data_IF_527641989707
#
_entry.id   IF_527641989707
#
_cell.length_a   1.000
_cell.length_b   1.000
_cell.length_c   1.000
_cell.angle_alpha   90.00
_cell.angle_beta   90.00
_cell.angle_gamma   90.00
#
_symmetry.space_group_name_H-M   'P 1'
#
loop_
_entity.id
_entity.type
_entity.pdbx_description
1 polymer ?
#
# COMPACT_ATOMS: atom_id res chain seq x y z
N UNK A 1 5.60 -18.76 0.86
CA UNK A 1 6.77 -17.93 1.69
C UNK A 1 6.43 -16.45 1.11
N UNK A 2 5.85 -16.03 1.80
CA UNK A 2 5.11 -14.40 1.50
C UNK A 2 6.58 -13.16 0.82
N UNK A 3 6.29 -12.78 -0.03
CA UNK A 3 7.22 -11.71 -1.19
C UNK A 3 7.59 -11.06 0.12
N UNK A 4 7.52 -10.48 1.59
CA UNK A 4 7.94 -9.74 2.29
C UNK A 4 9.06 -11.52 3.08
N UNK A 5 9.17 -12.08 3.24
CA UNK A 5 10.15 -13.20 3.88
C UNK A 5 11.04 -13.72 2.65
N UNK A 6 10.97 -13.51 0.98
CA UNK A 6 11.53 -13.26 0.66
C UNK A 6 12.18 -12.26 0.30
N UNK A 7 11.98 -11.11 0.25
CA UNK A 7 13.06 -10.05 0.19
C UNK A 7 13.89 -9.53 1.20
N UNK A 8 13.30 -10.35 2.38
CA UNK A 8 14.21 -9.95 4.01
C UNK A 8 15.42 -11.59 3.39
N UNK A 9 14.85 -12.28 2.78
CA UNK A 9 15.80 -13.12 2.74
C UNK A 9 17.11 -13.24 1.08
N UNK A 10 16.63 -12.37 0.56
CA UNK A 10 17.87 -11.49 -0.29
C UNK A 10 18.52 -10.81 0.43
N UNK A 11 18.09 -9.97 0.71
CA UNK A 11 19.17 -8.95 1.96
C UNK A 11 20.05 -9.65 2.78
N UNK A 12 19.32 -10.09 3.38
CA UNK A 12 20.34 -11.02 4.51
C UNK A 12 21.59 -12.08 4.00
N UNK A 13 21.46 -12.62 2.33
CA UNK A 13 21.85 -13.24 1.85
C UNK A 13 23.11 -12.21 1.16
N UNK A 14 22.68 -11.29 0.54
CA UNK A 14 23.42 -10.51 -0.33
C UNK A 14 24.37 -9.25 1.24
N UNK A 15 23.51 -9.28 1.93
CA UNK A 15 24.84 -8.38 3.30
C UNK A 15 25.88 -9.39 4.02
N UNK A 16 25.14 -10.97 3.97
CA UNK A 16 26.23 -12.04 4.54
C UNK A 16 27.29 -12.02 3.48
N UNK A 17 27.18 -12.08 2.10
CA UNK A 17 28.12 -12.46 0.92
C UNK A 17 28.97 -11.14 0.99
N UNK A 18 28.47 -10.27 1.57
CA UNK A 18 29.04 -8.50 0.75
C UNK A 18 29.18 -7.91 -0.05
N UNK A 19 28.06 -8.46 -0.48
CA UNK A 19 27.14 -8.00 -2.04
C UNK A 19 26.01 -6.99 -2.11
N UNK A 20 26.19 -6.75 -0.42
CA UNK A 20 24.57 -5.37 -0.42
C UNK A 20 24.76 -4.66 -1.23
N UNK A 21 24.42 -3.81 -2.73
CA UNK A 21 23.98 -2.82 -3.17
C UNK A 21 23.81 -1.43 -2.44
N UNK A 22 24.69 -0.41 -2.62
CA UNK A 22 24.50 0.88 -1.71
C UNK A 22 23.46 2.02 -1.83
N UNK A 23 22.26 1.13 -3.08
CA UNK A 23 20.95 2.02 -2.94
C UNK A 23 19.77 0.82 -3.52
N UNK A 24 19.30 0.45 -2.35
CA UNK A 24 17.99 -0.49 -2.39
C UNK A 24 16.67 0.22 -3.04
N UNK A 25 15.89 0.36 -3.71
CA UNK A 25 14.79 0.32 -3.71
C UNK A 25 13.60 -0.27 -3.48
N UNK A 26 12.99 -0.60 -2.58
CA UNK A 26 12.14 -1.31 -1.38
C UNK A 26 10.49 -0.49 -2.35
N UNK A 27 9.76 -1.89 -3.14
CA UNK A 27 8.60 -1.27 -3.68
C UNK A 27 7.38 -2.27 -3.36
N UNK A 28 5.83 -1.74 -3.37
CA UNK A 28 5.11 -2.68 -2.87
C UNK A 28 3.78 -1.81 -2.78
N UNK A 29 2.84 -2.82 -2.15
CA UNK A 29 1.58 -2.56 -1.80
C UNK A 29 1.18 -2.21 -0.35
N UNK A 30 2.22 -1.75 1.08
CA UNK A 30 1.77 -1.21 1.80
C UNK A 30 3.39 -0.51 2.76
N UNK A 31 3.04 0.80 2.79
CA UNK A 31 4.31 2.03 3.18
C UNK A 31 5.02 0.92 4.59
N UNK A 32 4.02 0.51 5.40
CA UNK A 32 4.22 -0.53 6.86
C UNK A 32 5.47 -1.04 6.86
N UNK A 33 4.98 -2.37 5.81
CA UNK A 33 5.67 -3.51 4.94
C UNK A 33 6.70 -3.15 4.54
N UNK A 34 7.07 -2.21 4.10
CA UNK A 34 8.39 -1.60 3.10
C UNK A 34 9.42 -1.38 4.21
N UNK A 35 8.52 -0.37 5.39
CA UNK A 35 9.63 -0.06 6.42
C UNK A 35 9.78 -0.83 7.10
N UNK A 36 9.23 -2.28 7.81
CA UNK A 36 9.89 -2.97 8.04
C UNK A 36 10.53 -3.53 7.87
N UNK A 37 10.68 -3.88 6.44
CA UNK A 37 11.93 -4.78 6.11
C UNK A 37 12.93 -3.55 5.59
N UNK A 38 13.24 -2.41 5.28
CA UNK A 38 14.00 -1.62 5.69
C UNK A 38 14.35 -1.64 6.98
N UNK A 39 13.73 -1.31 8.19
CA UNK A 39 14.42 -1.52 9.41
C UNK A 39 14.86 -2.85 10.04
N UNK A 40 14.67 -3.60 10.14
CA UNK A 40 14.79 -5.02 9.85
C UNK A 40 16.40 -5.38 9.24
N UNK A 41 16.42 -5.04 7.76
CA UNK A 41 17.95 -4.72 7.34
C UNK A 41 19.09 -3.94 7.90
N UNK A 42 18.35 -2.84 8.35
CA UNK A 42 19.18 -2.06 9.19
C UNK A 42 19.74 -2.37 10.44
N UNK A 43 18.82 -3.09 11.40
CA UNK A 43 19.30 -3.95 12.50
C UNK A 43 20.57 -4.51 12.15
N UNK A 44 20.28 -5.79 10.82
CA UNK A 44 21.40 -6.76 10.37
C UNK A 44 22.53 -5.66 10.58
N UNK A 45 22.93 -5.07 9.45
CA UNK A 45 23.82 -3.91 9.09
C UNK A 45 24.48 -3.12 10.29
N UNK A 46 23.61 -2.84 11.67
CA UNK A 46 24.37 -2.33 12.32
C UNK A 46 24.96 -3.30 14.13
N UNK A 47 24.31 -4.47 13.47
CA UNK A 47 24.61 -5.95 14.22
C UNK A 47 23.63 -5.72 15.78
N UNK A 48 22.71 -4.43 15.91
CA UNK A 48 21.92 -4.46 16.65
C UNK A 48 20.68 -3.82 16.14
N UNK A 49 19.36 -3.55 17.45
CA UNK A 49 18.06 -2.99 17.05
C UNK A 49 18.55 -1.55 16.61
N UNK A 50 17.49 -1.35 15.07
CA UNK A 50 18.05 -0.07 14.08
C UNK A 50 17.22 1.42 15.31
N UNK A 51 16.50 1.30 16.00
CA UNK A 51 15.50 2.09 16.47
C UNK A 51 16.45 3.06 17.52
N UNK A 52 16.29 3.84 17.38
CA UNK A 52 17.32 5.30 17.85
C UNK A 52 18.89 5.52 17.76
N UNK A 53 18.83 4.50 16.51
CA UNK A 53 20.83 4.57 16.16
C UNK A 53 20.98 5.86 15.43
N UNK A 54 22.36 6.32 16.37
CA UNK A 54 22.72 7.97 15.50
C UNK A 54 23.45 7.60 14.41
N UNK A 55 23.50 6.61 13.91
CA UNK A 55 23.67 6.24 12.26
C UNK A 55 22.53 6.08 11.16
N UNK A 56 21.41 6.05 12.04
CA UNK A 56 20.58 5.64 11.09
C UNK A 56 19.81 7.05 10.91
N UNK A 57 19.47 7.60 9.31
CA UNK A 57 19.33 8.88 8.71
C UNK A 57 17.59 8.18 8.10
N UNK A 58 16.49 9.27 8.43
CA UNK A 58 15.44 8.75 8.15
C UNK A 58 15.36 10.24 7.51
N UNK A 59 14.19 10.36 6.46
CA UNK A 59 13.96 11.64 5.48
C UNK A 59 12.23 10.81 5.33
N UNK A 60 11.62 12.11 5.47
CA UNK A 60 10.16 11.70 5.54
C UNK A 60 9.58 12.86 4.41
N UNK A 61 8.45 12.63 3.73
CA UNK A 61 7.76 13.75 3.33
C UNK A 61 6.98 14.90 4.07
N UNK A 62 6.94 15.89 4.41
CA UNK A 62 6.22 17.29 5.12
C UNK A 62 5.71 18.34 4.54
N UNK A 63 4.77 18.62 5.52
CA UNK A 63 3.97 19.75 4.80
C UNK A 63 2.55 18.79 4.06
N UNK A 64 1.57 19.88 4.19
CA UNK A 64 0.14 20.00 3.27
C UNK A 64 0.10 19.20 2.01
N UNK A 65 1.48 19.00 1.30
CA UNK A 65 1.18 18.43 0.21
C UNK A 65 2.50 17.40 0.48
N UNK A 66 2.67 17.04 1.60
CA UNK A 66 3.71 15.67 1.81
C UNK A 66 5.09 15.59 0.82
N UNK A 67 5.34 16.90 0.74
CA UNK A 67 7.06 16.45 -0.44
C UNK A 67 7.99 16.46 0.42
N UNK A 68 9.04 16.44 -0.35
CA UNK A 68 10.44 15.69 0.06
C UNK A 68 10.95 17.27 -0.59
N UNK A 69 11.39 18.32 0.31
CA UNK A 69 12.13 19.31 -0.35
C UNK A 69 13.71 19.14 -0.24
N UNK A 70 13.92 20.10 -1.04
CA UNK A 70 15.24 19.85 -0.86
C UNK A 70 16.35 20.76 0.08
N UNK A 71 15.42 22.06 0.93
CA UNK A 71 16.23 22.37 2.03
C UNK A 71 16.56 23.66 1.15
N UNK A 72 15.83 25.31 1.67
CA UNK A 72 16.98 26.49 1.76
C UNK A 72 17.98 26.78 2.50
N UNK A 73 18.55 27.66 1.93
CA UNK A 73 19.71 28.42 2.38
C UNK A 73 19.43 29.35 3.40
N UNK A 74 18.00 29.41 3.06
CA UNK A 74 17.25 30.60 4.56
C UNK A 74 16.40 30.11 5.31
N UNK A 75 16.14 28.51 5.29
CA UNK A 75 15.64 28.02 6.43
C UNK A 75 16.90 27.56 7.34
N UNK A 76 17.97 27.52 7.07
CA UNK A 76 19.03 27.68 7.91
C UNK A 76 19.17 27.90 9.31
N UNK A 77 18.52 27.09 10.59
CA UNK A 77 18.95 27.82 12.20
C UNK A 77 19.99 26.90 12.49
N UNK A 78 20.77 28.20 13.27
CA UNK A 78 21.66 27.99 14.05
C UNK A 78 23.14 26.87 12.85
N UNK A 79 23.11 27.25 11.46
CA UNK A 79 23.88 26.97 10.72
C UNK A 79 23.86 25.30 10.05
N UNK A 80 22.55 24.87 10.81
CA UNK A 80 22.34 23.44 10.04
C UNK A 80 20.60 23.64 9.02
N UNK A 81 21.03 22.46 8.34
CA UNK A 81 20.04 22.30 7.33
C UNK A 81 18.41 21.85 8.44
N UNK A 82 17.02 22.33 7.87
CA UNK A 82 15.93 21.88 8.51
C UNK A 82 15.62 20.44 8.64
N UNK A 83 15.36 19.33 9.50
CA UNK A 83 15.50 18.21 9.51
C UNK A 83 13.79 17.90 8.24
N UNK A 84 14.01 16.43 8.27
CA UNK A 84 13.34 16.01 6.68
C UNK A 84 13.84 16.77 5.50
N UNK A 85 14.92 17.09 5.10
CA UNK A 85 15.22 18.07 4.01
C UNK A 85 16.46 17.13 3.40
N UNK A 86 16.13 17.33 1.86
CA UNK A 86 17.25 16.37 1.07
C UNK A 86 18.57 16.75 1.67
N UNK A 87 19.26 18.13 2.04
CA UNK A 87 20.28 18.62 1.95
C UNK A 87 20.66 18.52 3.65
N UNK A 88 19.77 17.74 4.51
CA UNK A 88 20.38 17.52 5.82
C UNK A 88 20.58 16.08 5.43
N UNK A 89 19.74 15.18 4.83
CA UNK A 89 20.22 14.09 4.87
C UNK A 89 21.35 13.49 4.11
N UNK A 90 21.53 14.44 2.77
CA UNK A 90 22.94 14.12 2.11
C UNK A 90 24.21 14.92 3.21
N UNK A 91 24.00 15.71 3.60
CA UNK A 91 24.71 16.51 5.28
C UNK A 91 25.26 15.46 5.97
N UNK A 92 24.61 14.64 6.43
CA UNK A 92 24.52 13.79 7.40
C UNK A 92 25.22 12.42 7.19
N UNK A 93 24.59 11.97 5.99
CA UNK A 93 25.18 10.68 5.46
C UNK A 93 26.89 10.48 4.88
N UNK A 94 26.89 12.14 4.97
CA UNK A 94 28.46 12.37 4.08
C UNK A 94 29.83 12.49 5.58
N UNK A 95 28.91 12.36 6.70
CA UNK A 95 30.22 12.35 8.21
C UNK A 95 30.40 11.12 8.13
N UNK A 96 31.89 10.98 9.26
CA UNK A 96 32.02 9.35 9.30
C UNK A 96 30.88 9.08 10.67
N UNK A 97 30.70 7.33 10.34
CA UNK A 97 29.86 6.90 11.64
C UNK A 97 29.93 7.20 12.75
N UNK A 98 29.13 7.20 13.85
CA UNK A 98 29.25 7.84 14.75
C UNK A 98 29.71 6.58 15.90
N UNK A 99 28.56 5.42 15.64
CA UNK A 99 28.46 4.87 16.67
C UNK A 99 28.59 3.17 16.07
N UNK A 100 29.19 3.05 14.68
CA UNK A 100 29.75 1.79 14.49
C UNK A 100 30.18 1.96 13.16
N UNK A 101 30.15 1.07 12.23
CA UNK A 101 31.30 0.60 11.07
C UNK A 101 30.11 1.05 9.78
N UNK A 102 28.76 1.27 9.79
CA UNK A 102 27.80 1.59 8.27
C UNK A 102 27.10 3.00 9.19
N UNK A 103 26.25 3.21 7.97
CA UNK A 103 25.59 4.08 7.93
C UNK A 103 24.29 3.76 7.21
N UNK A 104 22.92 3.80 7.61
CA UNK A 104 21.88 3.84 6.91
C UNK A 104 20.83 5.04 6.78
N UNK A 105 20.43 5.02 5.63
CA UNK A 105 19.53 6.08 5.22
C UNK A 105 18.38 5.34 5.06
N UNK A 106 17.27 6.02 5.35
CA UNK A 106 16.04 5.51 4.67
C UNK A 106 14.89 6.64 4.20
N UNK A 107 14.75 7.10 2.75
CA UNK A 107 13.67 7.44 2.20
C UNK A 107 12.27 7.04 2.23
N UNK A 108 11.60 7.72 2.88
CA UNK A 108 10.21 7.19 3.14
C UNK A 108 9.53 8.02 2.02
N UNK A 109 8.55 7.06 0.84
CA UNK A 109 7.58 7.81 0.61
C UNK A 109 8.42 8.81 -1.05
N UNK A 110 10.05 7.74 -1.39
CA UNK A 110 10.40 8.25 -2.41
C UNK A 110 10.08 9.18 -3.84
N UNK A 111 8.58 8.27 -4.12
CA UNK A 111 8.03 9.45 -4.95
C UNK A 111 7.85 10.97 -5.07
N UNK A 112 7.80 10.98 -3.81
CA UNK A 112 7.03 12.44 -3.02
C UNK A 112 8.32 13.38 -3.18
N UNK A 113 9.31 13.12 -3.40
CA UNK A 113 10.83 14.52 -3.99
C UNK A 113 10.24 14.76 -5.36
N UNK A 114 10.42 16.45 -4.96
CA UNK A 114 10.40 17.44 -6.07
C UNK A 114 11.37 17.00 -7.34
N UNK A 115 11.87 17.92 -8.16
CA UNK A 115 12.89 17.57 -9.31
C UNK A 115 14.01 18.00 -8.72
N UNK A 116 14.09 19.31 -7.81
CA UNK A 116 15.56 19.93 -7.54
C UNK A 116 16.06 18.89 -6.06
N UNK A 117 14.70 18.15 -5.19
CA UNK A 117 15.53 17.27 -4.40
C UNK A 117 16.10 15.56 -4.74
N UNK A 118 15.25 15.41 -5.81
CA UNK A 118 15.56 14.23 -7.07
C UNK A 118 17.24 14.43 -7.73
N UNK A 119 17.24 15.71 -8.14
CA UNK A 119 18.23 16.11 -8.64
C UNK A 119 19.51 15.96 -7.52
N UNK A 120 19.29 16.53 -6.90
CA UNK A 120 20.59 16.65 -5.32
C UNK A 120 21.11 15.17 -4.63
N UNK A 121 20.21 14.54 -5.15
CA UNK A 121 20.27 13.19 -4.77
C UNK A 121 20.78 12.09 -6.23
N UNK A 122 20.85 12.34 -6.86
CA UNK A 122 21.58 11.46 -7.84
C UNK A 122 22.75 11.48 -8.07
N UNK A 123 23.46 12.82 -7.58
CA UNK A 123 25.43 12.06 -7.09
C UNK A 123 25.52 11.30 -6.29
N UNK A 124 24.60 11.18 -5.30
CA UNK A 124 25.06 10.16 -3.88
C UNK A 124 24.82 9.10 -4.26
N UNK A 125 23.75 9.13 -5.56
CA UNK A 125 23.43 7.47 -5.66
C UNK A 125 24.51 7.02 -6.42
N UNK A 126 25.22 7.73 -7.51
CA UNK A 126 26.19 7.35 -8.42
C UNK A 126 27.87 7.54 -7.70
N UNK A 127 27.46 8.49 -6.72
CA UNK A 127 28.90 8.40 -5.62
C UNK A 127 28.34 8.44 -4.02
N UNK A 128 27.80 7.13 -3.17
CA UNK A 128 27.69 7.30 -2.57
C UNK A 128 28.97 6.82 -1.21
N UNK A 129 28.74 7.58 -0.31
CA UNK A 129 29.20 7.73 0.94
C UNK A 129 30.04 6.35 1.40
N UNK A 130 31.31 6.49 1.67
CA UNK A 130 32.02 4.89 2.26
C UNK A 130 30.50 4.40 2.78
N UNK A 131 30.55 2.96 3.33
CA UNK A 131 30.08 2.71 4.41
C UNK A 131 28.64 2.66 4.31
N UNK A 132 27.93 3.35 3.19
CA UNK A 132 26.70 3.54 3.37
C UNK A 132 25.41 2.76 2.70
N UNK A 133 24.55 2.60 3.36
CA UNK A 133 23.16 1.91 2.24
C UNK A 133 22.13 2.75 2.80
N UNK A 134 21.73 3.10 1.34
CA UNK A 134 20.18 3.77 0.99
C UNK A 134 19.15 2.71 0.86
N UNK A 135 18.35 2.78 1.29
CA UNK A 135 17.14 2.29 1.18
C UNK A 135 15.82 3.35 0.74
N UNK A 136 14.96 3.35 -0.26
CA UNK A 136 14.16 4.11 -0.89
C UNK A 136 13.12 3.05 -1.03
N UNK A 137 11.87 3.75 -0.48
CA UNK A 137 10.61 2.93 -0.28
C UNK A 137 9.43 4.00 -1.05
N UNK A 138 8.69 3.24 -1.93
CA UNK A 138 7.70 3.74 -2.45
C UNK A 138 6.46 2.92 -2.79
N UNK A 139 5.19 3.27 -2.67
CA UNK A 139 4.23 2.15 -3.00
C UNK A 139 4.11 2.76 -4.44
N UNK A 140 4.40 3.71 -4.77
CA UNK A 140 4.20 4.16 -6.39
C UNK A 140 5.41 4.21 -7.49
N UNK A 141 6.20 2.96 -7.60
CA UNK A 141 7.46 3.05 -8.03
C UNK A 141 7.40 3.60 -9.60
N UNK A 142 6.35 3.73 -10.01
CA UNK A 142 6.14 4.32 -11.74
C UNK A 142 5.75 6.02 -11.60
N UNK A 143 5.95 6.58 -10.00
CA UNK A 143 6.00 8.33 -10.33
C UNK A 143 7.39 8.60 -9.54
N UNK A 144 8.15 7.32 -9.81
CA UNK A 144 9.48 7.43 -9.17
C UNK A 144 10.29 7.92 -10.83
N UNK A 145 11.25 9.27 -10.20
CA UNK A 145 12.16 9.35 -11.68
C UNK A 145 12.76 8.14 -12.12
N UNK A 146 12.69 7.97 -13.58
CA UNK A 146 13.57 7.23 -14.33
C UNK A 146 15.22 6.65 -13.82
N UNK A 147 16.01 8.05 -13.51
CA UNK A 147 17.11 8.55 -13.62
C UNK A 147 17.49 7.77 -12.22
N UNK A 148 16.76 7.73 -11.12
CA UNK A 148 16.40 7.16 -9.66
C UNK A 148 16.94 5.80 -9.79
N UNK A 149 15.47 5.37 -10.53
CA UNK A 149 15.42 3.79 -10.20
C UNK A 149 16.65 3.19 -10.73
N UNK A 150 16.66 3.57 -12.26
CA UNK A 150 18.18 2.94 -13.02
C UNK A 150 19.24 2.64 -11.93
N UNK A 151 19.36 3.66 -11.12
CA UNK A 151 20.31 3.26 -10.21
C UNK A 151 20.52 2.63 -8.73
N UNK A 152 19.61 1.76 -8.51
CA UNK A 152 18.81 1.13 -7.48
C UNK A 152 18.68 -0.26 -7.74
N UNK A 153 18.74 -1.47 -7.13
CA UNK A 153 18.48 -2.66 -6.94
C UNK A 153 16.85 -2.62 -6.64
N UNK A 154 16.30 -2.68 -7.41
CA UNK A 154 14.90 -2.87 -6.88
C UNK A 154 13.96 -4.07 -6.54
N UNK A 155 13.37 -4.27 -5.45
CA UNK A 155 12.91 -4.89 -4.68
C UNK A 155 11.65 -5.27 -4.23
N UNK A 156 10.71 -6.07 -4.92
CA UNK A 156 9.76 -5.72 -4.50
C UNK A 156 8.98 -6.62 -3.39
N UNK A 157 8.45 -5.76 -2.13
CA UNK A 157 7.80 -6.31 -1.09
C UNK A 157 6.21 -6.17 -1.31
N UNK A 158 5.61 -7.24 -1.35
CA UNK A 158 4.10 -7.12 -1.30
C UNK A 158 3.84 -7.73 0.56
N UNK A 159 3.03 -7.04 1.09
CA UNK A 159 1.92 -7.99 2.05
C UNK A 159 1.27 -8.32 1.59
N UNK A 160 0.72 -9.42 2.52
CA UNK A 160 -0.84 -9.85 2.35
C UNK A 160 -1.73 -8.67 2.93
N UNK A 161 -2.82 -8.57 2.98
CA UNK A 161 -3.16 -6.91 3.13
C UNK A 161 -3.68 -7.72 4.37
N UNK A 162 -3.43 -6.93 5.94
CA UNK A 162 -4.22 -7.19 7.28
C UNK A 162 -5.47 -7.37 6.94
N UNK A 163 -6.27 -8.09 7.46
CA UNK A 163 -7.86 -8.26 7.56
C UNK A 163 -7.88 -7.11 8.16
N UNK A 164 -9.24 -6.47 7.70
CA UNK A 164 -9.95 -4.97 8.36
C UNK A 164 -10.54 -5.81 9.44
N UNK A 165 -9.66 -5.22 10.55
CA UNK A 165 -11.00 -5.98 11.74
C UNK A 165 -11.88 -4.26 11.82
N UNK A 166 -13.06 -4.93 11.15
CA UNK A 166 -14.05 -4.19 11.20
C UNK A 166 -15.36 -5.12 11.71
N UNK A 167 -16.48 -5.25 12.33
CA UNK A 167 -17.31 -6.20 12.49
C UNK A 167 -18.40 -6.05 11.21
N UNK A 168 -18.44 -5.00 10.87
CA UNK A 168 -20.08 -4.67 10.07
C UNK A 168 -19.50 -5.35 8.94
N UNK A 169 -18.08 -4.78 8.56
CA UNK A 169 -17.64 -5.72 7.05
C UNK A 169 -17.13 -7.41 7.22
N UNK A 170 -17.19 -7.99 8.82
CA UNK A 170 -16.93 -8.88 8.86
C UNK A 170 -17.98 -10.22 8.27
N UNK A 171 -19.16 -9.31 8.58
CA UNK A 171 -20.43 -9.90 9.14
C UNK A 171 -20.97 -9.87 7.08
N UNK A 172 -20.58 -8.76 6.88
CA UNK A 172 -21.12 -8.49 5.43
C UNK A 172 -20.11 -9.88 4.24
N UNK A 173 -18.96 -10.18 4.68
CA UNK A 173 -18.17 -11.51 4.00
C UNK A 173 -19.07 -12.49 4.29
N UNK A 174 -19.06 -12.32 5.65
CA UNK A 174 -20.23 -13.53 5.48
C UNK A 174 -21.54 -13.95 5.28
N UNK A 175 -21.96 -12.62 5.05
CA UNK A 175 -23.07 -12.79 4.53
C UNK A 175 -23.63 -12.93 2.69
N UNK A 176 -22.05 -12.35 2.07
CA UNK A 176 -21.70 -12.49 0.86
C UNK A 176 -21.53 -14.31 0.66
N UNK A 177 -20.57 -15.20 1.83
CA UNK A 177 -20.34 -15.94 1.02
C UNK A 177 -21.33 -16.91 1.60
N UNK A 178 -22.32 -16.59 2.17
CA UNK A 178 -23.75 -17.06 2.59
C UNK A 178 -24.73 -17.44 1.59
N UNK A 179 -24.86 -15.97 0.50
CA UNK A 179 -25.29 -15.94 -0.42
C UNK A 179 -24.66 -16.37 -1.19
N UNK A 180 -23.47 -16.46 -1.93
CA UNK A 180 -22.97 -17.31 -2.75
C UNK A 180 -22.87 -18.92 -2.81
N UNK A 181 -23.11 -19.23 -1.93
CA UNK A 181 -23.37 -20.78 -1.59
C UNK A 181 -24.64 -21.12 -2.08
N UNK A 182 -25.58 -20.07 -1.12
CA UNK A 182 -27.30 -20.52 -2.00
C UNK A 182 -27.37 -20.59 -3.31
N UNK A 183 -26.48 -19.65 -4.43
CA UNK A 183 -26.68 -19.45 -5.85
C UNK A 183 -25.87 -20.42 -6.51
N UNK A 184 -25.04 -21.35 -5.61
CA UNK A 184 -24.38 -22.52 -6.38
C UNK A 184 -25.10 -24.06 -5.65
N UNK A 185 -25.60 -23.69 -5.02
CA UNK A 185 -26.46 -24.91 -4.45
C UNK A 185 -27.75 -24.92 -5.66
N UNK A 186 -28.20 -24.03 -6.47
CA UNK A 186 -29.46 -24.30 -7.23
C UNK A 186 -30.29 -24.13 -6.93
N UNK A 187 -30.34 -23.75 -5.60
CA UNK A 187 -31.77 -23.42 -4.82
C UNK A 187 -32.17 -21.83 -5.21
N UNK A 188 -31.73 -20.94 -6.01
CA UNK A 188 -32.39 -19.89 -6.21
C UNK A 188 -32.39 -20.04 -7.80
N UNK A 189 -32.84 -21.38 -8.61
CA UNK A 189 -33.19 -21.32 -9.94
C UNK A 189 -34.89 -21.57 -10.33
N UNK A 190 -35.66 -21.50 -9.29
CA UNK A 190 -37.03 -21.38 -9.44
C UNK A 190 -37.35 -20.46 -8.24
N UNK A 191 -38.88 -19.81 -8.28
CA UNK A 191 -39.95 -19.52 -7.90
C UNK A 191 -39.45 -18.53 -6.71
N UNK A 192 -39.65 -18.51 -5.71
CA UNK A 192 -39.12 -17.41 -3.93
C UNK A 192 -37.61 -17.55 -4.02
N UNK A 193 -36.79 -18.86 -4.21
CA UNK A 193 -35.22 -18.59 -4.78
C UNK A 193 -34.70 -17.59 -5.61
N UNK A 194 -35.03 -17.26 -6.44
CA UNK A 194 -34.63 -16.63 -7.76
C UNK A 194 -34.94 -14.83 -7.06
N UNK A 195 -36.41 -14.47 -6.32
CA UNK A 195 -36.72 -13.54 -5.33
C UNK A 195 -35.53 -13.29 -4.33
N UNK A 196 -35.20 -14.10 -3.17
CA UNK A 196 -34.92 -14.32 -2.11
C UNK A 196 -33.19 -13.75 -2.96
N UNK A 197 -32.28 -14.44 -3.86
CA UNK A 197 -31.34 -13.77 -4.40
C UNK A 197 -30.68 -12.61 -4.94
N UNK A 198 -31.85 -12.25 -5.89
CA UNK A 198 -32.05 -10.84 -6.07
C UNK A 198 -32.11 -9.81 -4.71
N UNK A 199 -32.78 -10.10 -4.08
CA UNK A 199 -33.09 -9.24 -2.46
C UNK A 199 -31.95 -9.24 -2.00
N UNK A 200 -31.37 -9.97 -1.77
CA UNK A 200 -29.82 -10.29 -0.93
C UNK A 200 -29.33 -9.80 -1.76
N UNK A 201 -28.95 -10.05 -3.25
CA UNK A 201 -27.69 -8.78 -4.11
C UNK A 201 -27.75 -7.41 -3.90
N UNK A 202 -28.99 -6.84 -3.68
CA UNK A 202 -29.36 -5.56 -3.67
C UNK A 202 -29.01 -4.93 -1.89
N UNK A 203 -29.34 -6.00 -0.81
CA UNK A 203 -29.15 -5.68 0.31
C UNK A 203 -27.24 -5.90 0.32
N UNK A 204 -26.81 -6.64 0.03
CA UNK A 204 -25.32 -6.42 -0.07
C UNK A 204 -24.59 -5.46 -0.59
N UNK A 205 -25.20 -4.74 -1.62
CA UNK A 205 -24.45 -3.88 -2.56
C UNK A 205 -25.37 -2.63 -1.67
N UNK A 206 -26.23 -2.10 -1.37
CA UNK A 206 -26.27 -0.79 -0.29
C UNK A 206 -25.46 -0.99 1.11
N UNK A 207 -25.50 -2.28 1.38
CA UNK A 207 -24.58 -2.14 2.71
C UNK A 207 -23.40 -2.17 2.57
N UNK A 208 -22.67 -2.70 1.26
CA UNK A 208 -21.01 -2.17 0.87
C UNK A 208 -20.95 -0.74 1.04
N UNK A 209 -22.02 0.04 0.02
CA UNK A 209 -22.32 1.67 0.15
C UNK A 209 -21.72 2.39 1.23
N UNK A 210 -22.82 1.58 2.40
CA UNK A 210 -22.83 2.72 3.56
C UNK A 210 -21.31 2.05 4.40
N UNK A 211 -21.03 1.08 4.54
CA UNK A 211 -19.90 0.35 5.35
C UNK A 211 -18.43 1.11 4.85
N UNK A 212 -18.56 1.13 3.36
CA UNK A 212 -17.22 2.03 3.04
C UNK A 212 -17.20 3.63 2.82
N UNK A 213 -18.79 4.30 3.64
CA UNK A 213 -19.14 5.74 3.19
C UNK A 213 -18.41 6.09 5.05
N UNK A 214 -18.98 4.86 5.90
CA UNK A 214 -18.43 5.52 7.88
C UNK A 214 -16.74 4.51 7.48
N UNK A 215 -16.46 3.94 6.85
CA UNK A 215 -14.90 4.03 7.20
C UNK A 215 -14.08 5.02 6.70
N UNK A 216 -14.68 5.61 5.49
CA UNK A 216 -13.76 6.87 5.04
C UNK A 216 -14.36 7.96 5.95
N UNK A 217 -15.28 8.13 6.49
CA UNK A 217 -15.35 9.27 7.68
C UNK A 217 -14.92 8.58 9.19
N UNK A 218 -14.64 7.80 9.30
CA UNK A 218 -13.70 7.16 10.44
C UNK A 218 -12.09 7.91 10.19
N UNK A 219 -11.90 7.49 9.24
CA UNK A 219 -10.09 7.74 9.06
C UNK A 219 -10.07 9.21 8.93
N UNK A 220 -11.25 9.79 8.22
CA UNK A 220 -10.77 10.98 8.16
C UNK A 220 -10.87 12.28 8.97
N UNK A 221 -11.87 11.76 10.34
CA UNK A 221 -12.04 12.02 11.41
C UNK A 221 -10.79 11.99 12.16
N UNK A 222 -10.13 10.79 12.53
CA UNK A 222 -8.88 10.44 13.05
C UNK A 222 -7.46 11.67 12.25
N UNK A 223 -7.48 11.67 10.57
CA UNK A 223 -7.01 12.62 10.51
C UNK A 223 -6.69 13.93 10.80
N UNK A 224 -8.45 14.52 11.08
CA UNK A 224 -8.67 15.98 10.89
C UNK A 224 -8.25 16.61 13.01
N UNK A 225 -8.12 15.98 13.13
CA UNK A 225 -7.57 15.46 14.98
C UNK A 225 -6.05 15.93 14.98
N UNK A 226 -5.48 15.83 14.02
CA UNK A 226 -3.71 16.37 13.99
C UNK A 226 -3.62 17.86 13.15
N UNK A 227 -4.67 17.94 12.34
CA UNK A 227 -4.40 19.30 11.44
C UNK A 227 -5.55 20.41 11.85
N UNK A 228 -5.11 21.39 12.30
CA UNK A 228 -5.89 22.78 12.71
C UNK A 228 -6.22 23.83 10.98
N UNK A 229 -5.59 23.05 10.17
CA UNK A 229 -5.38 24.28 9.04
C UNK A 229 -5.33 23.48 7.57
N UNK A 230 -6.48 22.45 7.20
CA UNK A 230 -6.27 22.12 6.16
C UNK A 230 -7.35 22.95 5.43
N UNK A 231 -7.67 23.24 3.86
CA UNK A 231 -8.61 23.61 3.07
C UNK A 231 -9.31 23.16 2.75
N UNK A 232 -10.58 23.27 2.24
CA UNK A 232 -11.80 22.14 2.28
C UNK A 232 -11.40 21.15 0.62
N UNK A 233 -10.56 21.58 -0.04
CA UNK A 233 -10.28 21.17 -1.55
C UNK A 233 -9.09 19.90 -0.81
N UNK A 234 -8.06 20.36 0.12
CA UNK A 234 -7.50 19.37 0.15
C UNK A 234 -7.70 18.63 1.15
N UNK A 235 -9.48 18.44 2.29
CA UNK A 235 -9.93 17.33 2.85
C UNK A 235 -10.47 16.16 1.86
N UNK A 236 -10.75 17.34 0.99
CA UNK A 236 -11.85 16.40 -0.43
C UNK A 236 -10.97 15.35 -0.86
N UNK A 237 -9.61 15.87 -1.26
CA UNK A 237 -8.53 15.15 -1.85
C UNK A 237 -7.55 13.83 -1.31
N UNK A 238 -7.85 14.12 0.33
CA UNK A 238 -7.26 13.01 1.15
C UNK A 238 -8.51 12.15 1.53
N UNK A 239 -9.60 12.73 1.57
CA UNK A 239 -11.01 11.83 1.88
C UNK A 239 -11.49 10.77 0.57
N UNK A 240 -10.75 11.26 -0.89
CA UNK A 240 -10.77 10.46 -2.39
C UNK A 240 -9.58 9.68 -2.45
N UNK A 241 -8.31 9.97 -1.96
CA UNK A 241 -7.20 8.93 -1.74
C UNK A 241 -7.66 7.71 -0.76
N UNK A 242 -7.96 8.25 0.43
CA UNK A 242 -8.49 7.15 1.63
C UNK A 242 -9.58 6.57 0.61
N UNK A 243 -10.87 6.99 0.06
CA UNK A 243 -11.68 5.80 -0.25
C UNK A 243 -11.41 5.17 -1.26
N UNK A 244 -10.06 5.43 -2.14
CA UNK A 244 -9.54 4.59 -3.08
C UNK A 244 -8.42 3.29 -2.43
N UNK A 245 -7.98 3.68 -1.49
CA UNK A 245 -6.97 2.60 -0.76
C UNK A 245 -8.29 1.44 -0.51
N UNK A 246 -9.23 2.09 0.78
CA UNK A 246 -10.48 1.20 0.75
C UNK A 246 -11.08 0.62 0.43
N UNK A 247 -11.58 1.16 -1.31
CA UNK A 247 -12.06 0.26 -2.25
C UNK A 247 -11.15 -0.58 -2.49
N UNK A 248 -10.18 -0.29 -2.72
CA UNK A 248 -9.12 -1.50 -2.99
C UNK A 248 -8.73 -3.23 -2.32
N UNK A 249 -8.89 -2.44 -0.90
CA UNK A 249 -9.15 -3.28 0.22
C UNK A 249 -10.13 -4.09 0.37
N UNK A 250 -11.43 -3.67 0.18
CA UNK A 250 -11.99 -4.54 0.23
C UNK A 250 -12.88 -5.39 -1.03
N UNK A 251 -12.00 -4.69 -2.26
CA UNK A 251 -12.55 -5.56 -3.34
C UNK A 251 -12.14 -6.81 -3.40
N UNK A 252 -10.04 -6.61 -2.31
CA UNK A 252 -9.37 -7.50 -2.23
C UNK A 252 -10.13 -8.78 -1.34
N UNK A 253 -10.55 -8.51 -0.35
CA UNK A 253 -11.42 -9.30 0.97
C UNK A 253 -12.37 -10.26 -0.12
N UNK A 254 -12.94 -9.40 -0.96
CA UNK A 254 -14.39 -9.77 -1.59
C UNK A 254 -13.65 -11.12 -2.63
N UNK A 255 -12.90 -10.57 -3.65
CA UNK A 255 -12.06 -11.93 -4.00
C UNK A 255 -11.37 -12.86 -3.08
N UNK A 256 -10.92 -12.95 -2.07
CA UNK A 256 -10.70 -13.97 -1.56
C UNK A 256 -11.68 -15.13 -0.51
N UNK A 257 -13.02 -14.49 -0.88
CA UNK A 257 -13.93 -14.88 0.20
C UNK A 257 -14.87 -15.38 -1.12
N UNK A 258 -14.72 -14.55 -2.13
CA UNK A 258 -15.01 -15.52 -3.93
C UNK A 258 -14.41 -17.10 -4.03
N UNK A 259 -13.10 -16.85 -3.98
CA UNK A 259 -12.18 -18.13 -4.19
C UNK A 259 -12.31 -18.99 -3.14
N UNK A 260 -12.84 -18.69 -2.06
CA UNK A 260 -12.99 -19.59 -0.90
C UNK A 260 -13.84 -20.11 -0.81
N UNK A 261 -15.37 -19.67 -0.89
CA UNK A 261 -16.23 -20.07 -1.17
C UNK A 261 -16.15 -21.37 -2.17
N UNK A 262 -15.97 -20.62 -3.77
CA UNK A 262 -16.08 -21.64 -4.79
C UNK A 262 -15.25 -22.92 -4.86
N UNK A 263 -13.78 -22.73 -3.95
CA UNK A 263 -12.75 -23.87 -3.37
C UNK A 263 -13.13 -24.73 -2.76
N UNK A 264 -14.22 -24.16 -1.43
CA UNK A 264 -14.58 -24.98 -0.24
C UNK A 264 -16.23 -25.74 -1.33
N UNK A 265 -16.35 -25.75 -2.19
CA UNK A 265 -17.68 -26.50 -2.87
C UNK A 265 -16.87 -27.28 -3.86
N UNK A 266 -17.56 -28.67 -3.34
CA UNK A 266 -17.34 -29.68 -4.20
C UNK A 266 -17.66 -29.48 -5.46
N UNK A 267 -16.43 -29.49 -6.71
CA UNK A 267 -17.01 -29.81 -8.15
C UNK A 267 -17.53 -27.97 -8.86
N UNK A 268 -16.91 -27.13 -8.20
CA UNK A 268 -17.04 -25.92 -8.83
C UNK A 268 -15.88 -25.61 -10.00
N UNK A 269 -16.66 -25.74 -11.30
CA UNK A 269 -15.70 -25.73 -12.08
C UNK A 269 -14.84 -24.49 -12.22
N UNK A 270 -13.47 -24.72 -12.11
CA UNK A 270 -12.44 -23.53 -12.63
C UNK A 270 -12.45 -22.07 -12.92
N UNK A 271 -13.26 -22.37 -14.33
CA UNK A 271 -13.95 -21.75 -15.47
C UNK A 271 -14.72 -20.90 -14.95
N UNK A 272 -15.74 -21.32 -13.35
CA UNK A 272 -16.52 -19.86 -12.80
C UNK A 272 -16.11 -19.04 -12.23
N UNK A 273 -14.98 -19.70 -11.64
CA UNK A 273 -14.17 -18.86 -10.43
C UNK A 273 -13.11 -17.72 -11.42
N UNK A 274 -12.41 -18.06 -12.44
CA UNK A 274 -11.92 -16.93 -13.21
C UNK A 274 -13.15 -16.04 -13.73
N UNK A 275 -14.33 -16.43 -14.24
CA UNK A 275 -15.20 -15.10 -14.59
C UNK A 275 -15.89 -14.22 -13.60
N UNK A 276 -15.74 -14.97 -11.85
CA UNK A 276 -16.21 -14.29 -11.53
C UNK A 276 -15.25 -13.12 -10.60
N UNK A 277 -13.89 -13.73 -10.45
CA UNK A 277 -12.79 -12.71 -10.41
C UNK A 277 -12.88 -12.12 -11.73
N UNK A 278 -12.52 -12.10 -12.77
CA UNK A 278 -13.01 -10.91 -14.19
C UNK A 278 -14.08 -9.84 -13.76
N UNK A 279 -15.15 -10.31 -13.48
CA UNK A 279 -15.92 -9.34 -13.03
C UNK A 279 -15.90 -8.62 -12.23
N UNK A 280 -15.12 -9.08 -11.06
CA UNK A 280 -14.80 -8.04 -10.01
C UNK A 280 -13.59 -7.26 -10.33
N UNK A 281 -12.51 -7.65 -11.19
CA UNK A 281 -11.25 -6.98 -11.72
C UNK A 281 -11.88 -5.62 -12.57
N UNK A 282 -13.01 -5.91 -13.31
CA UNK A 282 -13.58 -5.17 -13.95
C UNK A 282 -14.98 -4.35 -13.35
N UNK A 283 -15.26 -4.74 -12.20
CA UNK A 283 -15.86 -3.54 -11.36
C UNK A 283 -14.85 -2.78 -10.85
N UNK A 284 -13.72 -3.20 -10.57
CA UNK A 284 -12.77 -2.49 -9.35
C UNK A 284 -12.36 -1.34 -10.75
N UNK A 285 -12.06 -1.95 -11.78
CA UNK A 285 -11.81 -0.77 -13.43
C UNK A 285 -12.76 0.23 -13.23
N UNK A 286 -13.81 0.56 -13.39
CA UNK A 286 -15.24 1.09 -13.70
C UNK A 286 -15.04 2.20 -12.58
N UNK A 287 -14.78 1.74 -11.01
CA UNK A 287 -14.56 2.41 -10.01
C UNK A 287 -13.20 3.03 -10.15
N UNK A 288 -11.82 2.94 -10.88
CA UNK A 288 -10.81 3.53 -11.00
C UNK A 288 -11.28 4.69 -12.35
N UNK A 289 -12.01 4.70 -13.01
CA UNK A 289 -12.94 5.29 -14.21
C UNK A 289 -13.90 6.18 -13.69
N UNK A 290 -13.60 6.51 -12.18
CA UNK A 290 -14.71 7.05 -11.41
C UNK A 290 -16.36 7.18 -11.68
N UNK A 291 -16.67 5.88 -11.76
CA UNK A 291 -18.12 5.24 -11.44
C UNK A 291 -18.28 5.57 -10.16
N UNK A 292 -19.34 5.59 -9.87
CA UNK A 292 -19.65 5.70 -8.56
C UNK A 292 -19.89 3.93 -7.94
N UNK A 293 -19.45 3.82 -6.60
CA UNK A 293 -19.16 2.54 -6.17
C UNK A 293 -20.47 1.39 -6.30
N UNK A 294 -21.51 2.19 -6.10
CA UNK A 294 -22.99 1.45 -6.17
C UNK A 294 -23.09 0.42 -7.43
N UNK A 295 -23.26 0.90 -9.01
CA UNK A 295 -23.50 0.85 -9.90
C UNK A 295 -21.73 -0.33 -10.57
N UNK A 296 -20.80 -0.04 -9.88
CA UNK A 296 -19.62 -0.49 -9.84
C UNK A 296 -19.79 -1.92 -9.12
N UNK A 297 -20.04 -2.14 -7.97
CA UNK A 297 -20.30 -3.19 -7.06
C UNK A 297 -21.47 -4.06 -7.92
N UNK A 298 -23.05 -3.83 -8.12
CA UNK A 298 -23.77 -3.69 -8.56
C UNK A 298 -23.38 -4.96 -10.51
N UNK A 299 -23.04 -4.55 -10.58
CA UNK A 299 -22.52 -5.02 -11.98
C UNK A 299 -21.54 -6.57 -11.85
N UNK A 300 -20.60 -6.38 -10.73
CA UNK A 300 -20.30 -7.32 -10.11
C UNK A 300 -21.18 -8.64 -9.24
N UNK A 301 -22.15 -8.24 -8.60
CA UNK A 301 -23.15 -8.99 -7.95
C UNK A 301 -24.02 -9.44 -8.82
N UNK A 302 -24.09 -8.47 -10.06
CA UNK A 302 -25.41 -9.24 -11.07
C UNK A 302 -24.33 -10.55 -12.27
N UNK A 303 -23.58 -9.81 -11.92
CA UNK A 303 -22.66 -10.72 -12.88
C UNK A 303 -22.36 -12.26 -12.21
N UNK A 304 -22.12 -12.34 -11.04
CA UNK A 304 -22.06 -12.92 -10.38
C UNK A 304 -22.86 -13.99 -9.74
N UNK A 305 -24.15 -13.44 -9.91
CA UNK A 305 -25.83 -13.63 -9.86
C UNK A 305 -25.76 -15.03 -11.29
N UNK A 306 -25.47 -14.67 -12.15
CA UNK A 306 -25.57 -15.43 -13.56
C UNK A 306 -24.38 -16.42 -13.51
N UNK A 307 -23.39 -16.21 -13.29
CA UNK A 307 -22.16 -16.89 -13.69
C UNK A 307 -22.65 -18.39 -12.69
N UNK A 308 -22.93 -18.11 -10.89
CA UNK A 308 -23.47 -19.31 -10.70
C UNK A 308 -24.87 -19.91 -10.70
N UNK A 309 -25.72 -19.30 -11.05
CA UNK A 309 -27.41 -19.74 -11.22
C UNK A 309 -27.22 -20.49 -12.57
N UNK A 310 -25.92 -19.97 -13.69
CA UNK A 310 -25.98 -21.20 -14.86
C UNK A 310 -25.05 -22.23 -15.02
#
# INVERSE_FOLDING_TARGET
MSSISKAESILEKAFRNGRLHHAILLYGNSATALEDVAKKTASLLFGRPCARHPDLFELRPEGKMRLIKIGSASDRAGGDWPPNTMRKLLRDIRQSPSAGAVKVAIVHEADRMNAESANAFLKTLEEPPPDTTIFMLTTRPNDLLDTIRSRCIALRVDSEPEPLDDEQWIEWLEDFKKWQKTLMGGKSRKGDGVSGAVMGCYGLIARFGAILGRLVDEIADMDESESDELDDEMIEAVRASQRRALRKRLLADIEDACVDCALGGNGVPAVKISRAVAALEKSAAYMELNMPDAPAIEYFMLSSLRIWTR
#
